data_IF_376893610632
#
_entry.id   IF_376893610632
#
_cell.length_a   1.000
_cell.length_b   1.000
_cell.length_c   1.000
_cell.angle_alpha   90.00
_cell.angle_beta   90.00
_cell.angle_gamma   90.00
#
_symmetry.space_group_name_H-M   'P 1'
#
loop_
_entity.id
_entity.type
_entity.pdbx_description
1 polymer ?
#
# COMPACT_ATOMS: atom_id res chain seq x y z
N UNK A 1 -2.35 35.59 18.14
CA UNK A 1 -3.34 34.93 17.94
C UNK A 1 -2.88 33.39 18.09
N UNK A 2 -3.61 32.32 18.32
CA UNK A 2 -3.09 31.10 18.46
C UNK A 2 -4.27 30.00 18.43
N UNK A 3 -4.01 28.83 17.97
CA UNK A 3 -5.31 27.75 17.76
C UNK A 3 -5.76 27.20 18.87
N UNK A 4 -7.22 26.86 18.87
CA UNK A 4 -7.37 25.99 19.93
C UNK A 4 -7.18 24.41 19.57
N UNK A 5 -5.78 23.74 19.65
CA UNK A 5 -5.58 21.92 18.98
C UNK A 5 -5.98 21.07 19.77
N UNK A 6 -6.65 21.78 20.87
CA UNK A 6 -7.45 21.09 21.88
C UNK A 6 -8.80 20.37 21.59
N UNK A 7 -9.38 21.65 21.09
CA UNK A 7 -10.60 21.64 20.64
C UNK A 7 -10.96 20.76 19.48
N UNK A 8 -9.59 21.11 18.34
CA UNK A 8 -9.71 20.26 17.67
C UNK A 8 -9.89 18.93 17.39
N UNK A 9 -8.46 18.15 18.25
CA UNK A 9 -8.56 16.70 18.94
C UNK A 9 -9.59 16.17 19.67
N UNK A 10 -10.35 17.35 20.23
CA UNK A 10 -11.52 16.61 20.97
C UNK A 10 -12.52 16.13 19.69
N UNK A 11 -12.81 17.28 18.71
CA UNK A 11 -13.41 17.08 17.73
C UNK A 11 -13.43 15.73 17.15
N UNK A 12 -12.18 15.77 16.64
CA UNK A 12 -11.67 14.63 15.11
C UNK A 12 -11.39 13.29 15.21
N UNK A 13 -11.13 13.18 16.59
CA UNK A 13 -10.46 12.20 17.26
C UNK A 13 -11.09 11.52 17.88
N UNK A 14 -12.40 11.85 17.82
CA UNK A 14 -13.50 10.81 18.20
C UNK A 14 -14.96 11.06 17.52
N UNK A 15 -14.19 10.82 15.78
CA UNK A 15 -15.52 10.72 14.90
C UNK A 15 -14.76 9.79 13.57
N UNK A 16 -15.37 8.80 13.67
CA UNK A 16 -14.97 7.86 12.48
C UNK A 16 -15.04 9.20 10.74
N UNK A 17 -14.09 8.05 10.42
CA UNK A 17 -14.22 8.84 8.67
C UNK A 17 -15.23 9.12 7.86
N UNK A 18 -16.45 8.43 7.97
CA UNK A 18 -17.86 9.11 7.47
C UNK A 18 -18.51 10.36 8.09
N UNK A 19 -18.66 10.50 9.99
CA UNK A 19 -18.88 11.22 10.44
C UNK A 19 -17.72 12.82 9.84
N UNK A 20 -16.13 12.42 10.11
CA UNK A 20 -15.37 13.55 9.07
C UNK A 20 -15.29 14.20 8.04
N UNK A 21 -15.76 13.01 6.95
CA UNK A 21 -16.17 13.70 5.41
C UNK A 21 -17.71 14.07 5.87
N UNK A 22 -18.50 13.96 6.56
CA UNK A 22 -19.72 14.87 6.66
C UNK A 22 -19.53 16.23 6.99
N UNK A 23 -18.72 16.46 8.60
CA UNK A 23 -17.93 17.84 9.04
C UNK A 23 -17.36 18.34 7.73
N UNK A 24 -16.60 17.57 7.37
CA UNK A 24 -15.55 18.82 6.22
C UNK A 24 -16.33 18.95 4.94
N UNK A 25 -17.50 18.35 4.30
CA UNK A 25 -19.38 19.02 3.69
C UNK A 25 -19.95 20.08 4.28
N UNK A 26 -20.11 20.22 5.52
CA UNK A 26 -20.97 20.84 6.35
C UNK A 26 -19.98 22.27 6.49
N UNK A 27 -18.72 22.35 6.90
CA UNK A 27 -17.79 23.27 7.14
C UNK A 27 -17.74 24.26 5.46
N UNK A 28 -17.64 23.57 4.57
CA UNK A 28 -17.40 24.02 3.21
C UNK A 28 -18.82 24.67 2.81
N UNK A 29 -19.99 24.18 3.26
CA UNK A 29 -21.51 24.83 2.53
C UNK A 29 -21.87 25.90 3.92
N UNK A 30 -20.91 25.91 4.94
CA UNK A 30 -21.43 26.84 5.88
C UNK A 30 -20.41 27.99 5.53
N UNK A 31 -19.16 27.81 5.60
CA UNK A 31 -18.15 28.72 5.48
C UNK A 31 -17.41 28.96 4.04
N UNK A 32 -17.59 28.53 3.30
CA UNK A 32 -16.98 28.80 1.77
C UNK A 32 -15.77 27.93 1.71
N UNK A 33 -15.31 27.27 2.68
CA UNK A 33 -14.06 27.07 2.71
C UNK A 33 -13.53 25.44 2.73
N UNK A 34 -12.64 25.02 2.10
CA UNK A 34 -12.28 23.65 2.20
C UNK A 34 -11.77 23.11 3.99
N UNK A 35 -11.84 22.76 4.70
CA UNK A 35 -11.39 22.39 5.92
C UNK A 35 -10.40 22.19 6.12
N UNK A 36 -9.96 21.48 4.97
CA UNK A 36 -8.10 20.98 5.03
C UNK A 36 -7.47 21.86 5.00
N UNK A 37 -7.75 22.90 4.26
CA UNK A 37 -6.85 24.09 3.73
C UNK A 37 -7.21 25.09 5.18
N UNK A 38 -8.46 25.15 5.85
CA UNK A 38 -8.38 25.65 7.41
C UNK A 38 -7.31 25.61 8.01
N UNK A 39 -7.62 24.32 8.24
CA UNK A 39 -6.39 23.60 8.99
C UNK A 39 -4.87 23.74 8.47
N UNK A 40 -4.37 23.48 7.47
CA UNK A 40 -2.59 23.71 7.23
C UNK A 40 -2.38 25.25 7.46
N UNK A 41 -3.42 26.21 7.65
CA UNK A 41 -3.20 27.65 8.01
C UNK A 41 -2.58 27.49 9.30
N UNK A 42 -3.27 26.82 10.20
CA UNK A 42 -3.70 27.03 11.27
C UNK A 42 -2.29 26.18 12.29
N UNK A 43 -2.20 25.12 11.77
CA UNK A 43 -1.23 23.80 12.62
C UNK A 43 -0.28 23.91 11.73
N UNK A 44 0.85 23.21 12.07
CA UNK A 44 2.24 23.06 11.80
C UNK A 44 2.65 21.64 12.07
N UNK A 45 4.10 21.27 11.26
CA UNK A 45 4.78 20.33 11.62
C UNK A 45 4.12 19.19 12.05
N UNK A 46 3.98 18.01 12.66
CA UNK A 46 3.82 16.39 12.91
C UNK A 46 2.46 16.51 13.36
N UNK A 47 2.17 17.68 14.02
CA UNK A 47 0.73 17.57 14.65
C UNK A 47 -0.24 17.79 13.38
N UNK A 48 0.12 19.40 12.60
CA UNK A 48 -0.87 19.01 11.12
C UNK A 48 -0.72 18.10 10.20
N UNK A 49 0.14 17.56 10.10
CA UNK A 49 0.40 16.22 9.51
C UNK A 49 -0.63 15.01 9.65
N UNK A 50 -0.52 14.88 11.11
CA UNK A 50 -1.40 13.97 11.52
C UNK A 50 -3.04 13.99 11.51
N UNK A 51 -3.12 15.19 11.31
CA UNK A 51 -4.55 15.86 11.89
C UNK A 51 -5.03 15.93 10.18
N UNK A 52 -4.55 16.25 9.46
CA UNK A 52 -5.05 16.23 7.88
C UNK A 52 -4.86 15.07 7.21
N UNK A 53 -3.99 14.11 7.60
CA UNK A 53 -4.19 12.39 7.23
C UNK A 53 -5.57 12.01 8.18
N UNK A 54 -5.96 12.48 9.37
CA UNK A 54 -7.08 11.85 9.61
C UNK A 54 -8.30 12.49 8.88
N UNK A 55 -8.04 13.70 8.66
CA UNK A 55 -9.73 14.17 8.28
C UNK A 55 -10.03 13.90 7.10
N UNK A 56 -8.35 13.49 5.87
CA UNK A 56 -8.86 12.71 4.58
C UNK A 56 -9.90 11.59 4.45
N UNK A 57 -10.37 11.44 3.06
CA UNK A 57 -11.05 10.37 2.76
C UNK A 57 -10.60 9.40 2.64
N UNK A 58 -10.38 8.29 3.20
CA UNK A 58 -9.45 6.97 3.01
C UNK A 58 -8.53 6.79 1.46
N UNK A 59 -9.23 7.06 0.68
CA UNK A 59 -8.97 6.90 -1.10
C UNK A 59 -7.95 8.49 -1.15
N UNK A 60 -8.31 9.51 -0.88
CA UNK A 60 -7.47 11.05 -0.65
C UNK A 60 -6.40 10.50 0.09
N UNK A 61 -6.31 9.84 1.23
CA UNK A 61 -5.02 9.71 2.11
C UNK A 61 -4.13 9.13 1.75
N UNK A 62 -4.44 8.01 0.91
CA UNK A 62 -3.89 7.23 0.39
C UNK A 62 -3.01 7.69 -1.00
N UNK A 63 -3.75 8.42 -1.52
CA UNK A 63 -3.08 8.71 -2.89
C UNK A 63 -2.40 10.00 -2.42
N UNK A 64 -2.41 10.66 -1.45
CA UNK A 64 -1.52 11.85 -0.63
C UNK A 64 -0.21 10.69 0.07
N UNK A 65 -0.25 10.12 0.49
CA UNK A 65 0.68 9.27 1.02
C UNK A 65 1.67 8.92 -0.20
N UNK A 66 0.82 8.07 -1.41
CA UNK A 66 1.39 7.61 -2.96
C UNK A 66 2.04 8.19 -3.19
N UNK A 67 1.71 9.49 -2.94
CA UNK A 67 2.57 10.97 -3.77
C UNK A 67 3.78 11.63 -3.03
N UNK A 68 3.88 11.56 -1.93
CA UNK A 68 4.64 11.37 -1.05
C UNK A 68 5.37 10.51 -1.16
N UNK A 69 5.36 9.78 -1.15
CA UNK A 69 6.37 8.12 -1.38
C UNK A 69 6.77 7.89 -2.88
N UNK A 70 6.44 8.67 -4.00
CA UNK A 70 6.89 8.72 -5.05
C UNK A 70 8.10 9.39 -5.48
N UNK A 71 7.86 10.62 -4.53
CA UNK A 71 9.21 11.95 -4.35
C UNK A 71 9.92 11.90 -3.69
N UNK A 72 10.16 10.88 -2.68
CA UNK A 72 11.20 10.84 -1.43
C UNK A 72 11.58 9.49 -1.91
N UNK A 73 13.17 9.38 -2.31
CA UNK A 73 13.63 8.10 -3.14
C UNK A 73 14.16 7.65 -1.48
N UNK A 74 13.58 7.11 -0.52
CA UNK A 74 14.11 6.22 0.91
C UNK A 74 12.94 5.37 1.38
N UNK A 75 12.98 4.74 2.42
CA UNK A 75 11.91 4.17 3.46
C UNK A 75 10.73 4.47 3.12
N UNK A 76 10.53 5.06 1.98
CA UNK A 76 8.92 5.67 1.45
C UNK A 76 8.43 4.43 0.61
N UNK A 77 9.32 3.65 0.08
CA UNK A 77 8.48 2.06 -1.26
C UNK A 77 8.02 1.59 0.01
N UNK A 78 8.02 1.49 0.96
CA UNK A 78 7.43 0.79 2.06
C UNK A 78 6.00 1.06 2.24
N UNK A 79 5.65 2.26 2.14
CA UNK A 79 4.60 3.04 1.84
C UNK A 79 3.77 2.70 0.86
N UNK A 80 4.29 2.65 -0.48
CA UNK A 80 3.59 1.75 -1.42
C UNK A 80 3.12 0.46 -1.43
N UNK A 81 4.58 -0.16 -0.53
CA UNK A 81 3.86 -1.71 -0.44
C UNK A 81 2.51 -1.60 0.49
N UNK A 82 2.58 -1.37 1.65
CA UNK A 82 2.29 -1.27 2.33
C UNK A 82 0.49 -0.64 1.66
N UNK A 83 0.36 0.34 1.24
CA UNK A 83 -0.85 0.76 0.53
C UNK A 83 -1.29 -0.38 -0.28
N UNK A 84 -0.53 -0.42 -1.21
CA UNK A 84 -1.30 -1.40 -2.28
C UNK A 84 -1.22 -3.46 -1.44
N UNK A 85 -0.73 -3.89 -0.51
CA UNK A 85 -1.11 -4.80 0.22
C UNK A 85 -1.93 -5.26 1.55
N UNK A 86 -2.42 -4.07 2.37
CA UNK A 86 -3.29 -3.87 2.99
C UNK A 86 -4.58 -3.72 2.45
N UNK A 87 -5.00 -2.84 1.59
CA UNK A 87 -6.14 -2.39 0.56
C UNK A 87 -6.61 -3.67 0.17
N UNK A 88 -8.12 -4.10 -0.03
CA UNK A 88 -8.52 -4.29 -0.96
C UNK A 88 -8.44 -3.41 -2.21
N UNK A 89 -8.57 -4.91 -3.56
CA UNK A 89 -8.83 -4.25 -4.90
C UNK A 89 -9.83 -3.10 -5.35
N UNK A 90 -10.58 -2.95 -4.41
CA UNK A 90 -11.80 -1.94 -4.95
C UNK A 90 -10.96 -0.44 -4.08
N UNK A 91 -10.04 -0.81 -2.65
CA UNK A 91 -10.02 0.33 -1.91
C UNK A 91 -9.22 1.45 -2.67
N UNK A 92 -7.42 0.13 -3.48
CA UNK A 92 -6.64 0.45 -4.17
C UNK A 92 -7.04 1.58 -5.78
N UNK A 93 -7.92 0.48 -5.91
CA UNK A 93 -8.95 1.85 -7.63
C UNK A 93 -9.32 3.09 -6.84
N UNK A 94 -9.92 3.00 -5.74
CA UNK A 94 -10.11 4.32 -5.69
C UNK A 94 -9.41 5.23 -5.02
N UNK A 95 -7.97 4.88 -4.56
CA UNK A 95 -6.84 5.54 -4.00
C UNK A 95 -6.25 5.72 -6.00
N UNK A 96 -6.41 4.94 -6.56
CA UNK A 96 -5.62 5.51 -7.67
C UNK A 96 -6.62 6.47 -8.87
N UNK A 97 -7.96 6.81 -8.57
CA UNK A 97 -8.93 7.51 -9.27
C UNK A 97 -8.52 9.03 -8.42
N UNK A 98 -8.48 9.19 -6.90
CA UNK A 98 -8.22 10.18 -6.27
C UNK A 98 -6.86 10.75 -6.39
N UNK A 99 -5.83 9.10 -6.62
CA UNK A 99 -4.48 9.89 -7.33
C UNK A 99 -4.20 11.03 -8.25
N UNK A 100 -5.14 10.17 -9.36
CA UNK A 100 -5.21 11.03 -10.91
C UNK A 100 -6.42 12.59 -10.57
N UNK A 101 -7.07 12.36 -10.13
CA UNK A 101 -8.21 13.21 -9.55
C UNK A 101 -7.53 14.75 -9.13
N UNK A 102 -6.26 14.38 -8.21
CA UNK A 102 -5.94 15.24 -7.16
C UNK A 102 -4.53 16.18 -8.01
N UNK A 103 -3.74 14.81 -8.22
CA UNK A 103 -2.28 15.25 -9.25
C UNK A 103 -2.11 15.52 -10.72
N UNK A 104 -3.24 14.54 -11.22
CA UNK A 104 -3.34 14.96 -12.23
C UNK A 104 -2.81 14.18 -13.20
N UNK A 105 -2.06 13.07 -12.48
CA UNK A 105 -0.90 11.70 -13.21
C UNK A 105 -1.81 10.70 -12.73
N UNK A 106 -0.60 9.33 -13.39
CA UNK A 106 -1.48 8.22 -13.04
C UNK A 106 -0.39 7.81 -11.63
N UNK A 107 -0.88 7.13 -10.64
CA UNK A 107 0.30 6.22 -9.47
C UNK A 107 1.18 5.52 -10.46
N UNK A 108 0.66 4.76 -11.06
CA UNK A 108 1.44 3.60 -11.50
C UNK A 108 2.91 4.09 -12.67
N UNK A 109 2.40 5.51 -13.25
CA UNK A 109 3.24 5.75 -13.79
C UNK A 109 4.55 6.90 -13.55
N UNK A 110 4.24 7.60 -12.26
CA UNK A 110 5.04 7.78 -11.32
C UNK A 110 5.83 7.26 -10.13
N UNK A 111 4.96 5.98 -10.09
CA UNK A 111 5.99 4.34 -9.42
C UNK A 111 7.07 3.96 -10.48
N UNK A 112 6.33 3.57 -11.96
CA UNK A 112 7.23 3.48 -13.04
C UNK A 112 8.51 4.23 -13.28
N UNK A 113 8.18 5.92 -13.21
CA UNK A 113 9.39 6.66 -13.64
C UNK A 113 10.42 6.96 -12.27
N UNK A 114 10.06 6.84 -10.70
CA UNK A 114 10.72 6.97 -9.64
C UNK A 114 11.17 5.64 -9.19
N UNK A 115 11.28 4.69 -9.50
CA UNK A 115 11.58 3.04 -9.52
C UNK A 115 12.42 2.63 -10.10
N UNK A 116 13.42 1.86 -10.24
CA UNK A 116 14.13 0.77 -10.99
C UNK A 116 14.19 -0.52 -11.26
N UNK A 117 14.67 -1.44 -12.29
CA UNK A 117 14.64 -2.64 -12.00
C UNK A 117 13.87 -3.41 -11.75
N UNK A 118 13.87 -4.73 -11.23
CA UNK A 118 12.98 -5.44 -11.01
C UNK A 118 12.09 -4.87 -9.67
N UNK A 119 12.52 -3.97 -8.76
CA UNK A 119 11.57 -3.55 -7.86
C UNK A 119 10.58 -2.61 -8.36
N UNK A 120 11.19 -2.12 -9.53
CA UNK A 120 9.72 -1.38 -10.50
C UNK A 120 8.79 -2.36 -10.95
N UNK A 121 9.37 -3.51 -11.61
CA UNK A 121 8.04 -4.51 -12.13
C UNK A 121 7.40 -5.01 -10.96
N UNK A 122 8.14 -4.87 -9.98
CA UNK A 122 6.88 -5.68 -8.67
C UNK A 122 5.94 -4.79 -8.40
N UNK A 123 6.57 -3.23 -7.78
CA UNK A 123 5.52 -1.96 -7.21
C UNK A 123 4.69 -1.56 -8.58
N UNK A 124 5.03 -1.60 -9.50
CA UNK A 124 4.12 -1.27 -10.88
C UNK A 124 3.07 -1.90 -10.77
N UNK A 125 3.18 -3.53 -10.93
CA UNK A 125 1.98 -4.11 -10.78
C UNK A 125 1.17 -4.72 -9.33
N UNK A 126 1.65 -4.41 -8.05
CA UNK A 126 0.83 -4.27 -7.19
C UNK A 126 0.36 -2.64 -6.95
N UNK A 127 0.47 -2.15 -7.31
CA UNK A 127 -0.13 -0.80 -7.34
C UNK A 127 -0.98 -1.24 -8.20
N UNK A 128 -1.06 -1.60 -9.50
CA UNK A 128 -2.02 -1.79 -10.11
C UNK A 128 -2.97 -2.83 -10.17
N UNK A 129 -2.90 -3.71 -9.12
CA UNK A 129 -3.41 -5.04 -8.84
C UNK A 129 -4.75 -5.10 -8.51
N UNK A 130 -5.93 -5.96 -9.12
CA UNK A 130 -7.15 -6.21 -8.76
C UNK A 130 -7.23 -7.59 -8.94
N UNK A 131 -6.65 -7.69 -7.40
CA UNK A 131 -6.74 -9.58 -7.42
C UNK A 131 -7.78 -9.73 -6.47
N UNK A 132 -8.19 -11.14 -6.72
CA UNK A 132 -9.31 -11.75 -5.78
C UNK A 132 -9.26 -11.55 -4.26
N UNK A 133 -10.48 -11.07 -3.53
CA UNK A 133 -9.93 -10.78 -2.45
C UNK A 133 -10.67 -11.99 -1.78
N UNK A 134 -11.20 -13.14 -2.17
CA UNK A 134 -12.21 -14.38 -1.45
C UNK A 134 -11.55 -15.69 -0.74
N UNK A 135 -12.07 -16.24 -0.20
CA UNK A 135 -11.28 -17.23 0.56
C UNK A 135 -10.84 -18.48 0.00
N UNK A 136 -11.23 -18.75 -1.67
CA UNK A 136 -11.02 -19.90 -2.08
C UNK A 136 -9.49 -20.31 -2.25
N UNK A 137 -9.34 -21.22 -2.69
CA UNK A 137 -7.35 -21.78 -2.27
C UNK A 137 -7.46 -22.85 -3.44
N UNK A 138 -6.94 -22.86 -4.34
CA UNK A 138 -6.35 -24.21 -5.29
C UNK A 138 -5.40 -25.06 -4.67
N UNK A 139 -5.51 -25.94 -3.96
CA UNK A 139 -4.17 -26.66 -3.42
C UNK A 139 -3.07 -27.32 -4.12
N UNK A 140 -3.77 -27.33 -5.72
CA UNK A 140 -2.90 -28.40 -6.44
C UNK A 140 -1.85 -26.79 -7.20
N UNK A 141 -2.39 -25.66 -7.64
CA UNK A 141 -1.78 -24.80 -7.65
C UNK A 141 -0.84 -24.33 -6.90
N UNK A 142 -1.05 -24.45 -5.41
CA UNK A 142 0.07 -23.89 -4.44
C UNK A 142 1.13 -24.68 -4.68
N UNK A 143 1.05 -26.11 -4.76
CA UNK A 143 1.61 -26.90 -4.28
C UNK A 143 2.60 -26.68 -5.82
N UNK A 144 2.55 -26.33 -7.09
CA UNK A 144 3.09 -25.89 -8.28
C UNK A 144 3.94 -24.74 -8.16
N UNK A 145 2.79 -23.86 -7.42
CA UNK A 145 3.62 -22.43 -7.45
C UNK A 145 4.51 -22.13 -6.30
N UNK A 146 4.92 -22.62 -5.32
CA UNK A 146 5.65 -23.48 -4.46
C UNK A 146 7.27 -23.72 -5.07
N UNK A 147 7.10 -24.58 -6.25
CA UNK A 147 8.02 -25.25 -6.66
C UNK A 147 8.73 -24.31 -7.38
N UNK A 148 7.75 -23.59 -8.65
CA UNK A 148 8.19 -22.42 -9.08
C UNK A 148 9.09 -21.37 -8.43
N UNK A 149 8.36 -21.25 -6.98
CA UNK A 149 8.69 -20.22 -6.34
C UNK A 149 10.58 -20.66 -6.07
N UNK A 150 10.69 -21.80 -5.22
CA UNK A 150 11.77 -22.28 -5.06
C UNK A 150 12.44 -22.43 -5.69
N UNK A 151 12.51 -23.01 -7.00
CA UNK A 151 13.55 -23.01 -8.36
C UNK A 151 14.41 -21.59 -8.91
N UNK A 152 13.39 -20.44 -8.82
CA UNK A 152 13.25 -19.30 -9.22
C UNK A 152 14.43 -18.47 -7.92
N UNK A 153 13.91 -19.15 -6.58
CA UNK A 153 15.04 -18.85 -5.26
C UNK A 153 15.85 -18.98 -5.74
N UNK A 154 16.22 -19.87 -5.86
CA UNK A 154 17.27 -20.83 -5.64
C UNK A 154 18.64 -20.20 -6.76
N UNK A 155 17.99 -20.04 -7.92
CA UNK A 155 18.67 -19.10 -9.22
C UNK A 155 18.95 -17.75 -9.42
N UNK A 156 18.35 -17.36 -8.25
CA UNK A 156 18.36 -16.14 -7.60
C UNK A 156 17.74 -15.35 -9.35
N UNK A 157 16.59 -15.29 -9.51
CA UNK A 157 15.64 -15.31 -10.66
C UNK A 157 14.44 -14.55 -10.35
N UNK A 158 14.55 -13.50 -9.39
CA UNK A 158 13.29 -13.03 -8.83
C UNK A 158 12.50 -11.97 -9.43
N UNK A 159 13.13 -11.85 -10.82
CA UNK A 159 12.84 -10.62 -11.75
C UNK A 159 11.76 -11.61 -13.07
N UNK A 160 11.80 -13.11 -12.49
CA UNK A 160 11.21 -13.41 -13.12
C UNK A 160 9.69 -13.23 -13.53
N UNK A 161 8.45 -13.55 -14.64
CA UNK A 161 7.51 -12.50 -15.08
C UNK A 161 6.63 -13.96 -13.89
N UNK A 162 7.04 -15.25 -13.70
CA UNK A 162 6.27 -16.24 -13.04
C UNK A 162 5.95 -15.65 -11.01
N UNK A 163 7.64 -15.51 -10.63
CA UNK A 163 8.14 -15.33 -9.51
C UNK A 163 7.22 -13.83 -9.32
N UNK A 164 7.39 -12.80 -9.92
CA UNK A 164 6.41 -11.26 -9.76
C UNK A 164 4.86 -11.85 -9.99
N UNK A 165 4.58 -12.58 -10.83
CA UNK A 165 3.27 -12.95 -11.12
C UNK A 165 2.27 -13.58 -9.53
N UNK A 166 2.72 -14.63 -9.49
CA UNK A 166 2.94 -15.47 -8.34
C UNK A 166 2.30 -14.40 -6.83
N UNK A 167 3.15 -13.87 -6.57
CA UNK A 167 3.34 -12.66 -5.71
C UNK A 167 2.03 -11.91 -6.10
N UNK A 168 2.41 -11.23 -6.91
CA UNK A 168 1.43 -9.92 -7.22
C UNK A 168 -0.47 -10.26 -7.52
N UNK A 169 -0.05 -11.04 -7.96
CA UNK A 169 -1.88 -11.56 -8.16
C UNK A 169 -2.65 -12.33 -7.88
N UNK A 170 -1.71 -13.29 -6.73
CA UNK A 170 -2.53 -14.30 -6.25
C UNK A 170 -3.55 -13.34 -4.99
N UNK A 171 -4.80 -14.28 -4.75
CA UNK A 171 -5.45 -13.90 -3.14
C UNK A 171 -4.51 -13.77 -2.24
N UNK A 172 -4.78 -13.02 -0.94
CA UNK A 172 -4.32 -13.28 0.11
C UNK A 172 -4.24 -15.01 0.44
N UNK A 173 -5.29 -15.30 0.78
CA UNK A 173 -5.74 -16.57 0.86
C UNK A 173 -4.56 -17.52 -0.13
N UNK A 174 -4.91 -18.07 -1.19
CA UNK A 174 -3.62 -17.88 -1.91
C UNK A 174 -2.46 -18.01 -1.95
N UNK A 175 -1.96 -17.22 -1.70
CA UNK A 175 -0.73 -16.80 -1.32
C UNK A 175 0.12 -17.51 0.11
N UNK A 176 -1.04 -17.15 0.31
CA UNK A 176 -0.51 -17.99 2.05
C UNK A 176 -0.50 -19.24 2.04
N UNK A 177 -1.46 -20.08 0.94
CA UNK A 177 -1.25 -21.65 0.70
C UNK A 177 -0.33 -21.94 -0.03
N UNK A 178 0.22 -20.94 -0.83
CA UNK A 178 1.31 -21.34 -1.48
C UNK A 178 2.63 -21.42 -0.78
N UNK A 179 2.95 -20.10 0.09
CA UNK A 179 4.00 -20.28 1.34
C UNK A 179 3.86 -21.28 2.10
N UNK A 180 2.76 -21.55 2.64
CA UNK A 180 3.19 -22.57 3.83
C UNK A 180 3.31 -23.51 3.03
N UNK A 181 2.67 -24.39 1.88
CA UNK A 181 3.34 -25.43 1.36
C UNK A 181 5.04 -25.54 0.91
N UNK A 182 5.39 -24.13 0.50
CA UNK A 182 6.92 -24.12 0.05
C UNK A 182 7.18 -24.51 1.57
N UNK A 183 7.18 -23.85 2.90
CA UNK A 183 7.81 -24.31 3.76
C UNK A 183 7.55 -25.65 4.35
N UNK A 184 6.41 -26.29 4.09
CA UNK A 184 6.36 -27.37 4.71
C UNK A 184 7.22 -28.40 3.48
N UNK A 185 7.19 -27.97 2.35
CA UNK A 185 8.27 -29.16 1.30
C UNK A 185 9.77 -28.73 1.61
N UNK A 186 10.31 -28.10 1.70
CA UNK A 186 11.64 -26.90 1.83
C UNK A 186 12.19 -26.89 3.24
N UNK A 187 11.35 -27.01 4.10
CA UNK A 187 11.81 -27.26 5.31
C UNK A 187 12.61 -25.57 5.58
N UNK A 188 12.54 -24.44 4.75
CA UNK A 188 13.24 -23.13 5.08
C UNK A 188 11.93 -22.08 4.79
N UNK A 189 11.50 -21.33 5.94
CA UNK A 189 10.82 -20.10 5.20
C UNK A 189 11.20 -18.84 4.35
N UNK A 190 10.40 -19.13 2.95
CA UNK A 190 10.85 -18.25 1.74
C UNK A 190 11.87 -16.86 1.87
N UNK A 191 11.44 -16.44 3.43
CA UNK A 191 11.32 -14.99 3.70
C UNK A 191 13.24 -15.58 4.75
N UNK A 192 14.01 -16.20 4.84
CA UNK A 192 15.01 -16.30 5.21
C UNK A 192 16.11 -17.11 4.85
N UNK A 193 15.46 -17.33 3.14
CA UNK A 193 16.94 -17.85 2.19
C UNK A 193 18.35 -17.47 1.51
N UNK A 194 18.00 -16.29 1.81
CA UNK A 194 18.86 -15.38 0.85
C UNK A 194 19.04 -14.13 1.85
N UNK A 195 19.12 -13.92 3.28
CA UNK A 195 18.57 -12.86 3.81
C UNK A 195 19.55 -11.39 3.93
N UNK A 196 20.64 -11.78 3.04
CA UNK A 196 21.77 -10.62 2.75
C UNK A 196 21.59 -10.16 1.40
N UNK A 197 20.60 -10.50 0.53
CA UNK A 197 20.32 -10.19 -0.76
C UNK A 197 19.52 -8.47 -0.84
N UNK A 198 20.25 -7.46 -1.28
CA UNK A 198 19.18 -6.56 -1.66
C UNK A 198 17.86 -6.66 -2.11
N UNK A 199 17.97 -7.53 -3.58
CA UNK A 199 17.14 -7.53 -4.48
C UNK A 199 15.63 -8.77 -3.42
N UNK A 200 16.34 -9.36 -2.85
CA UNK A 200 15.51 -10.23 -1.95
C UNK A 200 14.91 -9.70 -0.92
N UNK A 201 15.26 -8.64 -0.02
CA UNK A 201 14.64 -7.87 0.72
C UNK A 201 13.55 -7.42 0.91
N UNK A 202 13.77 -6.89 -0.61
CA UNK A 202 12.51 -6.09 -1.04
C UNK A 202 10.92 -7.35 -1.19
N UNK A 203 11.29 -8.18 -1.34
CA UNK A 203 10.64 -9.34 -2.01
C UNK A 203 9.90 -9.96 -0.68
N UNK A 204 10.87 -10.11 0.55
CA UNK A 204 10.58 -10.30 1.74
C UNK A 204 9.82 -9.30 2.43
N UNK A 205 10.10 -8.05 2.41
CA UNK A 205 8.95 -6.72 2.80
C UNK A 205 8.18 -7.21 2.47
N UNK A 206 7.83 -7.19 1.13
CA UNK A 206 6.09 -7.65 0.23
C UNK A 206 5.39 -9.01 1.15
N UNK A 207 6.14 -9.70 1.12
CA UNK A 207 5.79 -11.41 1.65
C UNK A 207 5.19 -11.28 2.80
N UNK A 208 6.09 -10.74 4.15
CA UNK A 208 5.73 -9.82 5.28
C UNK A 208 4.89 -8.96 5.71
N UNK A 209 4.76 -8.13 4.72
CA UNK A 209 3.48 -7.20 4.41
C UNK A 209 1.92 -7.68 3.67
N UNK A 210 2.36 -8.56 2.74
CA UNK A 210 0.87 -9.49 2.62
C UNK A 210 0.51 -10.44 3.69
N UNK A 211 1.13 -11.24 3.92
CA UNK A 211 1.07 -12.08 4.75
C UNK A 211 0.64 -11.88 6.15
N UNK A 212 1.11 -10.45 6.78
CA UNK A 212 0.03 -10.09 8.43
C UNK A 212 -1.09 -10.09 8.54
N UNK A 213 -1.96 -10.37 9.41
CA UNK A 213 -3.19 -10.28 9.45
C UNK A 213 -3.19 -9.03 10.84
#
# INVERSE_FOLDING_TARGET
WGTNEKLIISILAHRNAAQRNLIRKTYAETYGEDLLKSLEKELSNDFERAILLWTMDPAERDAFLANEATKRWTSSNRVLMEIACTRSSHELLLARQAYHSHFKKSLEEDVAFHTTGDFRKLLVLLVSSYRYDGPEVNMTLAKSEAKILRKHISEKEYSHDDFIRILTTRSKAQLNATLNHYNNEFGTAITKVHPYDPWYQSYVLYINVATQK
#
